data_IF_340003046135
#
_entry.id   IF_340003046135
#
_cell.length_a   1.000
_cell.length_b   1.000
_cell.length_c   1.000
_cell.angle_alpha   90.00
_cell.angle_beta   90.00
_cell.angle_gamma   90.00
#
_symmetry.space_group_name_H-M   'P 1'
#
loop_
_entity.id
_entity.type
_entity.pdbx_description
1 polymer ?
#
# COMPACT_ATOMS: atom_id res chain seq x y z
N UNK A 1 7.29 -0.51 -16.31
CA UNK A 1 6.38 0.27 -15.38
C UNK A 1 5.41 -1.64 -15.21
N UNK A 2 4.56 -1.42 -14.48
CA UNK A 2 3.61 -2.63 -14.04
C UNK A 2 2.07 -2.56 -14.36
N UNK A 3 1.02 -3.27 -13.86
CA UNK A 3 -0.27 -2.97 -14.28
C UNK A 3 -0.40 -2.27 -13.14
N UNK A 4 0.02 -1.88 -11.96
CA UNK A 4 0.02 -0.78 -10.56
C UNK A 4 0.55 0.55 -11.21
N UNK A 5 1.57 0.29 -12.02
CA UNK A 5 2.62 1.73 -11.98
C UNK A 5 2.60 1.76 -13.44
N UNK A 6 1.81 2.81 -13.91
CA UNK A 6 1.54 3.05 -15.24
C UNK A 6 2.41 4.29 -15.48
N UNK A 7 3.11 5.24 -14.45
CA UNK A 7 3.72 6.03 -15.13
C UNK A 7 4.92 6.73 -15.79
N UNK A 8 5.23 5.10 -16.54
CA UNK A 8 6.32 4.87 -17.70
C UNK A 8 5.65 4.66 -18.88
N UNK A 9 4.28 5.29 -19.22
CA UNK A 9 3.62 4.55 -20.22
C UNK A 9 2.16 5.36 -20.09
N UNK A 10 2.60 6.61 -19.48
CA UNK A 10 1.95 7.82 -19.82
C UNK A 10 1.75 8.58 -20.98
N UNK A 11 2.72 8.68 -22.00
CA UNK A 11 2.87 9.51 -23.05
C UNK A 11 2.14 8.63 -24.15
N UNK A 12 2.33 7.19 -24.08
CA UNK A 12 1.53 6.47 -25.09
C UNK A 12 -0.33 6.19 -24.28
N UNK A 13 -0.58 5.89 -23.29
CA UNK A 13 -1.98 6.11 -22.72
C UNK A 13 -2.52 7.41 -22.66
N UNK A 14 -2.17 8.25 -22.99
CA UNK A 14 -2.72 9.42 -22.93
C UNK A 14 -2.70 9.65 -24.16
N UNK A 15 -2.03 9.72 -25.26
CA UNK A 15 -2.24 9.67 -26.70
C UNK A 15 -3.30 9.12 -27.38
N UNK A 16 -4.13 8.21 -26.88
CA UNK A 16 -5.30 7.76 -26.94
C UNK A 16 -6.61 8.45 -25.87
N UNK A 17 -7.29 9.19 -26.49
CA UNK A 17 -8.01 10.05 -25.61
C UNK A 17 -9.48 9.33 -25.56
N UNK A 18 -9.49 7.84 -24.35
CA UNK A 18 -10.55 7.71 -24.03
C UNK A 18 -10.54 6.36 -22.94
N UNK A 19 -8.91 6.27 -22.47
CA UNK A 19 -9.24 5.57 -21.16
C UNK A 19 -9.51 6.10 -19.43
N UNK A 20 -10.67 5.34 -19.74
CA UNK A 20 -11.37 6.02 -18.52
C UNK A 20 -10.51 5.93 -17.19
N UNK A 21 -10.49 6.67 -16.16
CA UNK A 21 -10.04 6.50 -14.53
C UNK A 21 -10.33 5.14 -14.02
N UNK A 22 -9.34 3.97 -14.52
CA UNK A 22 -9.13 3.31 -13.93
C UNK A 22 -8.51 3.01 -12.78
N UNK A 23 -8.93 3.30 -11.57
CA UNK A 23 -7.86 2.63 -10.66
C UNK A 23 -6.61 1.76 -10.83
N UNK A 24 -5.76 2.91 -10.45
CA UNK A 24 -4.38 2.35 -10.88
C UNK A 24 -3.61 2.74 -9.65
N UNK A 25 -3.90 2.73 -8.49
CA UNK A 25 -3.41 2.10 -6.83
C UNK A 25 -2.73 0.78 -7.07
N UNK A 26 -1.33 1.26 -6.25
CA UNK A 26 -0.58 -0.35 -6.02
C UNK A 26 -1.09 -0.25 -4.36
N UNK A 27 -1.79 -1.53 -3.87
CA UNK A 27 -2.11 -2.14 -2.32
C UNK A 27 -0.63 -2.91 -2.15
N UNK A 28 -0.07 -2.34 -0.76
CA UNK A 28 1.07 -3.24 -0.53
C UNK A 28 0.21 -3.15 1.19
N UNK A 29 0.48 -5.17 0.94
CA UNK A 29 -0.09 -5.56 2.41
C UNK A 29 0.88 -6.46 3.60
N UNK A 30 0.69 -5.78 4.73
CA UNK A 30 1.54 -6.60 5.55
C UNK A 30 0.67 -7.12 6.43
N UNK A 31 1.14 -8.85 6.20
CA UNK A 31 0.40 -9.67 7.40
C UNK A 31 1.06 -9.74 8.91
N UNK A 32 0.46 -9.70 9.84
CA UNK A 32 1.22 -10.06 12.00
C UNK A 32 -0.03 -10.72 12.23
N UNK A 33 0.35 -11.64 12.87
CA UNK A 33 -0.39 -12.65 14.24
C UNK A 33 0.41 -11.80 15.67
N UNK A 34 -0.42 -11.59 15.85
CA UNK A 34 -0.39 -10.86 17.53
C UNK A 34 -1.56 -11.45 18.63
N UNK A 35 -1.25 -12.16 19.53
CA UNK A 35 -1.99 -13.14 20.54
C UNK A 35 -2.68 -13.79 19.78
N UNK A 36 -2.71 -14.59 18.43
CA UNK A 36 -3.21 -15.06 17.70
C UNK A 36 -4.40 -14.50 17.24
N UNK A 37 -4.67 -13.26 16.85
CA UNK A 37 -5.47 -12.90 16.14
C UNK A 37 -4.48 -12.39 14.79
N UNK A 38 -5.08 -12.70 13.69
CA UNK A 38 -4.48 -11.88 12.39
C UNK A 38 -4.58 -10.39 12.15
N UNK A 39 -3.77 -9.64 12.05
CA UNK A 39 -3.96 -8.49 11.79
C UNK A 39 -3.31 -8.24 10.69
N UNK A 40 -4.18 -7.03 9.64
CA UNK A 40 -3.43 -6.87 8.39
C UNK A 40 -2.84 -5.38 8.20
N UNK A 41 -2.14 -4.97 8.28
CA UNK A 41 -1.59 -3.10 7.73
C UNK A 41 -1.70 -3.72 6.17
N UNK A 42 -2.60 -2.29 5.54
CA UNK A 42 -2.68 -1.84 4.10
C UNK A 42 -2.08 -0.51 4.41
N UNK A 43 -1.40 -0.04 2.79
CA UNK A 43 -0.96 0.72 1.54
C UNK A 43 -1.68 0.58 0.92
N UNK A 44 -2.17 2.12 0.16
CA UNK A 44 -2.37 1.95 -0.46
C UNK A 44 -1.82 3.24 -1.54
N UNK A 45 -1.11 3.24 -2.82
CA UNK A 45 -0.92 4.59 -3.26
C UNK A 45 -1.30 5.05 -4.56
N UNK A 46 -2.20 6.04 -4.65
CA UNK A 46 -2.42 5.93 -6.17
C UNK A 46 -1.66 7.71 -6.41
N UNK A 47 -1.12 7.46 -7.57
CA UNK A 47 -0.32 8.14 -7.95
C UNK A 47 -0.79 9.17 -9.59
N UNK A 48 -1.65 8.74 -9.36
CA UNK A 48 -2.92 9.68 -10.36
C UNK A 48 -3.70 11.13 -9.20
N UNK A 49 -4.28 10.39 -8.00
CA UNK A 49 -5.32 11.19 -7.35
C UNK A 49 -3.87 12.30 -6.73
N UNK A 50 -2.87 11.61 -6.52
CA UNK A 50 -1.41 12.11 -5.45
C UNK A 50 -2.03 11.51 -4.06
N UNK A 51 -2.97 10.77 -3.57
CA UNK A 51 -3.32 9.89 -2.31
C UNK A 51 -2.67 8.80 -1.48
N UNK A 52 -2.69 8.81 -0.75
CA UNK A 52 -1.78 7.74 0.20
C UNK A 52 -2.71 7.40 0.80
N UNK A 53 -3.32 5.84 1.15
CA UNK A 53 -4.13 5.70 2.00
C UNK A 53 -3.47 4.70 2.92
N UNK A 54 -3.72 4.72 4.26
CA UNK A 54 -3.81 3.47 5.26
C UNK A 54 -4.65 2.97 5.88
N UNK A 55 -4.60 1.58 6.27
CA UNK A 55 -5.38 1.14 7.11
C UNK A 55 -4.94 -0.16 7.84
N UNK A 56 -5.23 -0.05 9.08
CA UNK A 56 -5.40 -1.76 9.65
C UNK A 56 -6.16 -2.23 10.34
N UNK A 57 -6.57 -3.86 10.00
CA UNK A 57 -7.80 -4.32 9.85
C UNK A 57 -7.68 -5.69 10.40
N UNK A 58 -8.04 -6.46 11.74
CA UNK A 58 -8.01 -7.80 12.05
C UNK A 58 -8.85 -8.84 11.07
N UNK A 59 -8.46 -9.67 10.24
CA UNK A 59 -8.96 -10.76 9.38
C UNK A 59 -9.10 -11.90 10.01
N UNK A 60 -10.61 -12.23 9.81
CA UNK A 60 -10.82 -13.14 10.12
C UNK A 60 -10.30 -14.35 9.39
N UNK A 61 -10.77 -15.89 9.68
CA UNK A 61 -10.80 -16.81 8.74
C UNK A 61 -10.74 -16.90 7.50
N UNK A 62 -11.60 -16.26 7.12
CA UNK A 62 -11.69 -16.03 5.47
C UNK A 62 -11.48 -14.43 4.64
N UNK A 63 -11.06 -13.60 5.90
CA UNK A 63 -10.36 -12.37 4.96
C UNK A 63 -11.94 -11.96 4.54
N UNK A 64 -12.87 -11.63 4.51
CA UNK A 64 -13.81 -11.08 3.97
C UNK A 64 -13.94 -9.35 3.59
N UNK A 65 -13.41 -9.25 5.16
CA UNK A 65 -13.23 -8.04 5.59
C UNK A 65 -11.72 -7.17 4.34
N UNK A 66 -10.68 -7.91 3.95
CA UNK A 66 -9.63 -7.66 2.41
C UNK A 66 -10.65 -7.46 1.46
N UNK A 67 -11.48 -8.55 0.99
CA UNK A 67 -12.18 -8.68 0.05
C UNK A 67 -12.90 -7.53 -0.45
N UNK A 68 -13.84 -6.63 0.77
CA UNK A 68 -14.55 -5.65 0.73
C UNK A 68 -14.08 -4.77 0.44
N UNK A 69 -12.26 -4.51 1.05
CA UNK A 69 -11.42 -3.75 0.72
C UNK A 69 -11.22 -3.03 -0.93
N UNK A 70 -10.59 -4.54 -1.84
CA UNK A 70 -10.36 -5.25 -3.02
C UNK A 70 -10.99 -4.42 -3.92
N UNK A 71 -12.79 -4.93 -3.43
CA UNK A 71 -13.40 -4.27 -3.94
C UNK A 71 -13.53 -3.01 -3.86
N UNK A 72 -13.95 -2.07 -3.05
CA UNK A 72 -13.80 -0.79 -2.57
C UNK A 72 -12.82 -0.06 -3.47
N UNK A 73 -11.52 -0.68 -3.48
CA UNK A 73 -10.87 0.48 -4.27
C UNK A 73 -10.25 0.15 -5.43
N UNK A 74 -10.22 -1.52 -5.92
CA UNK A 74 -9.92 -2.06 -6.95
C UNK A 74 -8.69 -1.65 -7.44
N UNK A 75 -7.30 -2.20 -6.58
CA UNK A 75 -6.12 -1.88 -7.30
C UNK A 75 -6.28 -3.36 -8.08
N UNK A 76 -4.82 -2.32 -8.74
CA UNK A 76 -4.44 -3.52 -10.63
C UNK A 76 -3.53 -4.79 -9.90
N UNK A 77 -2.48 -3.91 -8.68
CA UNK A 77 -1.71 -4.40 -8.09
C UNK A 77 -1.33 -4.65 -6.59
N UNK A 78 -1.14 -5.47 -5.74
CA UNK A 78 -1.11 -5.70 -4.52
C UNK A 78 0.90 -5.92 -4.36
N UNK A 79 1.30 -5.69 -3.21
CA UNK A 79 2.50 -6.13 -3.12
C UNK A 79 2.62 -6.48 -1.47
N UNK A 80 3.42 -8.30 -1.45
CA UNK A 80 3.54 -9.15 -0.26
C UNK A 80 4.65 -9.29 -0.01
N UNK A 81 5.38 -9.56 1.11
CA UNK A 81 6.69 -10.01 1.48
C UNK A 81 6.90 -11.22 0.94
N UNK A 82 8.47 -11.51 0.32
CA UNK A 82 8.23 -13.07 -0.41
C UNK A 82 8.51 -13.71 1.25
N UNK A 83 7.86 -14.73 1.39
CA UNK A 83 8.00 -15.76 2.16
C UNK A 83 8.25 -16.73 2.12
N UNK A 84 9.31 -17.95 2.57
CA UNK A 84 10.15 -19.01 2.34
C UNK A 84 9.57 -19.99 2.86
N UNK A 85 8.22 -19.76 3.88
CA UNK A 85 7.59 -21.01 4.46
C UNK A 85 5.86 -20.96 3.96
N UNK A 86 5.71 -22.20 3.56
CA UNK A 86 4.01 -22.44 3.79
C UNK A 86 3.43 -22.03 4.80
N UNK A 87 3.22 -20.99 4.86
CA UNK A 87 2.12 -20.37 6.46
C UNK A 87 1.00 -20.32 5.29
N UNK A 88 -0.18 -21.17 6.05
CA UNK A 88 -1.27 -21.47 5.60
C UNK A 88 -2.03 -20.08 5.39
N UNK A 89 -1.89 -18.65 6.58
CA UNK A 89 -2.53 -18.24 6.69
C UNK A 89 -2.14 -16.68 5.52
N UNK A 90 -0.57 -17.06 4.95
CA UNK A 90 -0.50 -15.77 3.87
C UNK A 90 -0.67 -16.66 2.47
N UNK A 91 -0.30 -18.29 1.98
CA UNK A 91 -1.60 -19.24 1.45
C UNK A 91 -2.32 -18.33 0.64
N UNK A 92 -3.41 -17.88 2.02
CA UNK A 92 -4.77 -17.48 1.88
C UNK A 92 -4.88 -16.35 1.46
N UNK A 93 -4.38 -15.80 2.04
CA UNK A 93 -4.21 -14.12 1.45
C UNK A 93 -3.94 -13.70 0.24
N UNK A 94 -2.67 -14.45 -0.10
CA UNK A 94 -2.49 -14.48 -1.94
C UNK A 94 -3.50 -14.99 -2.76
N UNK A 95 -4.16 -16.02 -1.83
CA UNK A 95 -5.55 -16.45 -2.82
C UNK A 95 -6.68 -15.38 -2.81
N UNK A 96 -6.80 -14.97 -1.98
CA UNK A 96 -7.98 -14.08 -1.97
C UNK A 96 -7.69 -12.81 -2.58
N UNK A 97 -6.13 -12.53 -2.50
CA UNK A 97 -5.98 -11.25 -3.40
C UNK A 97 -6.16 -11.50 -5.35
N UNK A 98 -5.60 -12.68 -5.65
CA UNK A 98 -5.32 -13.04 -6.72
C UNK A 98 -7.16 -13.66 -7.32
N UNK A 99 -7.75 -14.06 -6.18
CA UNK A 99 -9.18 -14.13 -6.80
C UNK A 99 -10.21 -13.15 -7.26
N UNK A 100 -9.89 -11.89 -6.46
CA UNK A 100 -9.95 -10.54 -6.70
C UNK A 100 -9.46 -10.12 -7.77
N UNK A 101 -8.56 -10.21 -8.49
CA UNK A 101 -8.36 -10.35 -10.36
C UNK A 101 -6.94 -9.07 -9.69
N UNK A 102 -6.81 -9.08 -8.73
CA UNK A 102 -5.39 -8.40 -8.38
C UNK A 102 -4.20 -8.95 -8.44
N UNK A 103 -3.28 -8.24 -9.23
CA UNK A 103 -1.93 -8.97 -9.48
C UNK A 103 -1.06 -9.01 -8.41
N UNK A 104 -0.63 -9.86 -7.99
CA UNK A 104 0.20 -10.01 -6.41
C UNK A 104 1.47 -9.92 -6.56
N UNK A 105 2.23 -9.18 -6.59
CA UNK A 105 3.98 -9.17 -6.77
C UNK A 105 4.52 -8.79 -5.51
N UNK A 106 5.67 -10.29 -5.52
CA UNK A 106 6.80 -10.41 -4.22
C UNK A 106 7.24 -9.67 -4.13
N UNK A 107 8.16 -9.07 -2.96
CA UNK A 107 9.28 -7.62 -2.86
C UNK A 107 9.86 -8.40 -0.78
N UNK A 108 10.80 -8.35 -1.17
CA UNK A 108 11.79 -8.64 -0.03
C UNK A 108 11.38 -8.05 0.86
N UNK A 109 11.21 -9.22 2.07
CA UNK A 109 10.70 -8.70 3.64
C UNK A 109 11.48 -7.13 4.04
N UNK A 110 12.57 -7.08 3.79
CA UNK A 110 13.68 -6.00 3.91
C UNK A 110 12.94 -4.41 3.69
N UNK A 111 11.96 -4.45 2.62
CA UNK A 111 11.27 -3.15 2.04
C UNK A 111 9.94 -3.06 2.45
N UNK A 112 9.48 -4.27 3.56
CA UNK A 112 8.52 -3.71 4.88
C UNK A 112 8.68 -3.27 6.20
N UNK A 113 9.58 -2.42 5.87
CA UNK A 113 10.45 -1.83 6.82
C UNK A 113 10.00 -0.18 7.25
N UNK A 114 9.10 0.06 8.66
CA UNK A 114 9.19 1.35 8.70
C UNK A 114 9.95 2.53 8.90
N UNK A 115 11.04 2.12 8.95
CA UNK A 115 12.75 3.04 9.57
C UNK A 115 12.43 4.02 9.16
N UNK A 116 12.24 4.41 7.76
CA UNK A 116 12.51 5.72 7.42
C UNK A 116 11.28 6.18 6.83
N UNK A 117 9.89 5.83 7.42
CA UNK A 117 8.56 6.01 6.66
C UNK A 117 8.37 8.18 7.00
N UNK A 118 8.88 8.01 7.76
CA UNK A 118 8.78 9.47 8.24
C UNK A 118 9.24 10.69 8.01
N UNK A 119 10.73 10.40 7.24
CA UNK A 119 11.49 11.21 6.10
C UNK A 119 10.93 11.02 5.01
N UNK A 120 10.23 10.06 4.51
CA UNK A 120 9.71 9.23 3.14
C UNK A 120 8.76 10.21 2.93
N UNK A 121 7.40 10.49 3.99
CA UNK A 121 6.22 11.39 3.99
C UNK A 121 6.42 12.93 4.02
N UNK A 122 7.46 13.14 4.78
CA UNK A 122 8.28 14.48 5.01
C UNK A 122 8.37 15.26 3.26
N UNK A 123 9.24 14.51 2.59
CA UNK A 123 9.57 14.79 0.63
C UNK A 123 8.14 14.42 0.18
N UNK A 124 7.49 13.18 0.40
CA UNK A 124 6.07 12.90 -0.21
C UNK A 124 4.80 14.32 -0.22
N UNK A 125 4.89 14.46 0.95
CA UNK A 125 3.58 15.03 1.52
C UNK A 125 3.70 16.58 0.99
N UNK A 126 2.84 17.45 0.66
CA UNK A 126 2.59 18.96 -0.12
C UNK A 126 2.38 19.60 1.50
N UNK A 127 3.73 20.58 1.82
CA UNK A 127 3.32 20.81 2.68
C UNK A 127 2.80 22.63 2.44
N UNK A 128 1.71 23.19 3.02
CA UNK A 128 1.51 24.46 2.83
C UNK A 128 2.65 25.77 3.16
N UNK A 129 2.05 26.75 2.17
CA UNK A 129 3.54 27.56 1.84
C UNK A 129 3.95 28.37 2.87
N UNK A 130 3.43 28.80 3.98
CA UNK A 130 3.79 29.52 4.95
C UNK A 130 3.96 28.23 6.29
N UNK A 131 4.26 27.44 5.98
CA UNK A 131 4.55 26.21 6.70
C UNK A 131 5.86 25.94 7.14
N UNK A 132 6.51 26.56 8.75
CA UNK A 132 8.01 25.95 8.54
C UNK A 132 8.33 24.53 8.59
N UNK A 133 9.12 24.57 8.24
CA UNK A 133 9.83 22.63 8.18
C UNK A 133 9.38 22.13 9.20
N UNK A 134 10.51 22.33 10.68
CA UNK A 134 10.19 21.88 12.12
C UNK A 134 8.95 21.47 12.56
N UNK A 135 7.50 22.23 11.76
CA UNK A 135 6.39 22.17 12.32
C UNK A 135 5.60 21.46 11.52
N UNK A 136 5.93 21.47 10.25
CA UNK A 136 5.39 20.47 9.24
C UNK A 136 5.74 18.64 9.56
N UNK A 137 7.24 18.46 9.96
CA UNK A 137 7.46 16.68 10.50
C UNK A 137 6.69 17.02 11.29
N UNK A 138 6.52 17.77 12.46
CA UNK A 138 6.47 17.73 13.91
C UNK A 138 4.61 17.13 13.77
N UNK A 139 3.84 17.67 12.79
CA UNK A 139 2.89 17.22 12.15
C UNK A 139 2.15 15.73 11.65
N UNK A 140 3.35 15.88 11.28
CA UNK A 140 3.61 14.17 10.43
C UNK A 140 3.60 13.43 11.36
N UNK A 141 4.68 13.60 11.91
CA UNK A 141 5.00 12.39 13.39
C UNK A 141 4.13 12.47 14.24
N UNK A 142 2.61 13.51 14.51
CA UNK A 142 1.68 13.39 15.48
C UNK A 142 0.44 12.63 14.44
N UNK A 143 0.46 11.94 13.67
CA UNK A 143 -0.67 12.01 12.46
C UNK A 143 -0.81 10.40 13.33
N UNK A 144 -2.58 9.99 13.04
CA UNK A 144 -3.15 8.67 13.45
C UNK A 144 -2.44 7.95 12.78
N UNK A 145 -2.37 8.12 11.54
CA UNK A 145 -1.92 6.96 10.47
C UNK A 145 -0.62 6.68 10.97
N UNK A 146 0.49 7.74 11.64
CA UNK A 146 1.64 7.34 11.71
C UNK A 146 1.58 6.37 13.27
N UNK A 147 0.75 6.20 13.80
CA UNK A 147 0.59 4.99 14.90
C UNK A 147 -0.21 3.92 14.77
N UNK A 148 -0.34 3.53 13.09
CA UNK A 148 -0.41 2.15 12.16
C UNK A 148 0.27 1.30 12.15
N UNK A 149 1.59 0.57 12.80
CA UNK A 149 2.72 -0.22 12.91
C UNK A 149 2.91 -0.94 11.70
N UNK A 150 1.63 -1.69 10.91
CA UNK A 150 2.08 -2.80 10.21
C UNK A 150 1.86 -2.09 8.99
N UNK A 151 0.62 -0.66 8.77
CA UNK A 151 0.16 -0.22 7.99
C UNK A 151 1.29 0.50 7.07
N UNK A 152 2.85 1.31 7.91
CA UNK A 152 3.88 2.15 8.53
C UNK A 152 4.26 1.13 7.15
N UNK A 153 4.79 -0.22 7.71
CA UNK A 153 5.61 -0.70 6.77
C UNK A 153 5.51 -1.39 5.73
N UNK A 154 3.93 -1.61 5.48
CA UNK A 154 3.33 -1.77 3.81
C UNK A 154 3.77 -1.02 3.15
N UNK A 155 3.52 0.76 3.83
CA UNK A 155 3.81 1.77 3.29
C UNK A 155 5.09 1.87 2.69
N UNK A 156 6.43 1.73 3.71
CA UNK A 156 7.72 1.56 3.27
C UNK A 156 7.39 0.61 1.51
N UNK A 157 7.50 -0.39 1.57
CA UNK A 157 7.34 -1.35 0.34
C UNK A 157 6.89 -0.52 -0.90
N UNK A 158 5.46 -0.28 -0.74
CA UNK A 158 4.85 0.72 -1.73
C UNK A 158 5.62 2.01 -2.37
N UNK A 159 6.53 2.58 -1.54
CA UNK A 159 6.96 3.92 -1.78
C UNK A 159 8.57 3.40 -2.56
N UNK A 160 9.15 2.19 -2.02
CA UNK A 160 9.91 2.02 -2.79
C UNK A 160 10.10 0.86 -4.05
N UNK A 161 8.69 0.23 -3.94
CA UNK A 161 8.27 -0.04 -5.59
C UNK A 161 8.24 1.03 -6.60
N UNK A 162 7.07 1.94 -5.91
CA UNK A 162 7.14 3.60 -7.34
C UNK A 162 8.11 4.17 -7.25
N UNK A 163 9.01 4.16 -6.92
CA UNK A 163 10.10 4.41 -7.13
C UNK A 163 11.03 4.21 -8.42
#
# INVERSE_FOLDING_TARGET
>A
GSPGNLTQFEDILFSSSSTSQESSGVLSCKLAIENGVTMLGLALIDVHTLTIKLCEVTVSNHYSNLETILVQLGPKECLLPTFTSTEDNYLQLKTVIEKSGVLVTERPKADFSSKDIKQDLCRLLIKNKDEENDKFEMKIGVMPEMQMEHAKCALSAAIKFLQ
#
